data_IF_405051556725
#
_entry.id   IF_405051556725
#
_cell.length_a   1.000
_cell.length_b   1.000
_cell.length_c   1.000
_cell.angle_alpha   90.00
_cell.angle_beta   90.00
_cell.angle_gamma   90.00
#
_symmetry.space_group_name_H-M   'P 1'
#
loop_
_entity.id
_entity.type
_entity.pdbx_description
1 polymer ?
#
# COMPACT_ATOMS: atom_id res chain seq x y z
N UNK A 1 15.54 0.99 15.94
CA UNK A 1 15.23 -0.44 16.18
C UNK A 1 15.40 -1.44 15.11
N UNK A 2 15.85 -2.24 15.26
CA UNK A 2 16.03 -3.28 14.73
C UNK A 2 14.78 -2.98 12.99
N UNK A 3 15.26 -3.30 11.51
CA UNK A 3 13.90 -3.42 11.00
C UNK A 3 13.06 -4.41 11.09
N UNK A 4 12.04 -3.83 11.37
CA UNK A 4 10.30 -5.23 11.05
C UNK A 4 11.11 -5.73 10.00
N UNK A 5 10.65 -7.13 10.06
CA UNK A 5 11.03 -7.89 9.09
C UNK A 5 9.04 -8.67 9.02
N UNK A 6 8.59 -8.60 7.75
CA UNK A 6 6.81 -9.10 7.50
C UNK A 6 7.36 -10.27 6.50
N UNK A 7 6.86 -11.47 7.28
CA UNK A 7 6.49 -12.63 6.54
C UNK A 7 5.20 -12.82 5.52
N UNK A 8 5.55 -11.93 4.48
CA UNK A 8 4.40 -12.01 3.67
C UNK A 8 4.46 -13.52 2.98
N UNK A 9 3.01 -14.01 3.81
CA UNK A 9 2.20 -14.92 3.29
C UNK A 9 1.46 -15.25 1.96
N UNK A 10 0.64 -13.68 1.93
CA UNK A 10 -0.20 -13.22 1.29
C UNK A 10 -0.08 -12.81 -0.36
N UNK A 11 1.08 -12.87 -0.45
CA UNK A 11 1.48 -11.75 -1.65
C UNK A 11 0.95 -10.26 -1.80
N UNK A 12 0.85 -10.05 -0.56
CA UNK A 12 0.87 -8.30 -0.34
C UNK A 12 1.61 -7.81 -0.96
N UNK A 13 3.00 -7.70 -0.69
CA UNK A 13 3.93 -6.82 -0.75
C UNK A 13 4.92 -6.62 -2.59
N UNK A 14 5.22 -5.47 -2.83
CA UNK A 14 6.17 -5.56 -3.91
C UNK A 14 7.80 -5.64 -3.56
N UNK A 15 7.78 -7.14 -4.08
CA UNK A 15 9.57 -7.71 -3.76
C UNK A 15 10.55 -6.83 -4.23
N UNK A 16 10.30 -6.15 -5.55
CA UNK A 16 11.13 -5.32 -6.12
C UNK A 16 11.16 -3.70 -5.48
N UNK A 17 10.61 -3.89 -4.53
CA UNK A 17 11.16 -2.33 -3.68
C UNK A 17 11.33 -2.84 -2.07
N UNK A 18 12.66 -1.96 -1.97
CA UNK A 18 12.49 -1.96 -0.29
C UNK A 18 12.41 -1.05 0.43
N UNK A 19 11.68 0.04 0.37
CA UNK A 19 11.14 0.84 0.73
C UNK A 19 10.66 0.59 2.08
N UNK A 20 11.10 1.54 2.97
CA UNK A 20 10.72 1.40 4.88
C UNK A 20 11.07 2.75 4.89
N UNK A 21 10.08 3.12 6.04
CA UNK A 21 10.50 4.64 6.46
C UNK A 21 10.11 4.18 8.03
N UNK A 22 11.01 4.21 9.18
CA UNK A 22 10.84 4.54 10.35
C UNK A 22 10.02 5.11 10.98
N UNK A 23 9.02 4.78 11.53
CA UNK A 23 7.84 6.25 12.31
C UNK A 23 9.14 6.79 13.08
N UNK A 24 8.85 8.46 13.56
CA UNK A 24 9.82 9.08 14.61
C UNK A 24 8.98 8.06 16.50
N UNK A 25 9.66 8.25 16.77
CA UNK A 25 9.52 8.04 18.28
C UNK A 25 8.44 8.98 19.16
N UNK A 26 7.79 8.25 19.85
CA UNK A 26 6.59 8.93 21.01
C UNK A 26 5.34 10.10 20.10
N UNK A 27 5.52 9.47 18.75
CA UNK A 27 4.11 10.00 18.19
C UNK A 27 3.04 9.18 18.56
N UNK A 28 1.94 10.01 18.19
CA UNK A 28 0.26 9.19 18.65
C UNK A 28 -0.04 7.82 18.02
N UNK A 29 0.98 7.25 16.62
CA UNK A 29 0.78 6.20 16.08
C UNK A 29 1.97 5.30 16.56
N UNK A 30 3.43 5.42 17.23
CA UNK A 30 3.92 4.82 17.83
C UNK A 30 3.56 3.30 18.26
N UNK A 31 4.55 2.42 17.53
CA UNK A 31 4.51 0.59 17.47
C UNK A 31 3.38 0.36 16.27
N UNK A 32 2.77 1.02 15.72
CA UNK A 32 1.49 0.96 14.79
C UNK A 32 2.84 0.87 13.34
N UNK A 33 2.23 0.10 12.43
CA UNK A 33 2.93 -0.73 11.31
C UNK A 33 2.11 -0.24 10.21
N UNK A 34 2.52 0.19 9.31
CA UNK A 34 1.34 0.54 7.92
C UNK A 34 2.23 -0.16 6.88
N UNK A 35 1.47 -0.42 5.30
CA UNK A 35 2.12 -0.61 4.41
C UNK A 35 1.38 0.78 3.34
N UNK A 36 2.03 1.36 2.12
CA UNK A 36 1.44 2.07 1.43
C UNK A 36 1.47 1.32 -0.38
N UNK A 37 0.62 1.48 -0.50
CA UNK A 37 0.46 0.87 -1.96
C UNK A 37 1.27 1.82 -3.18
N UNK A 38 1.59 0.74 -4.30
CA UNK A 38 2.62 1.16 -4.83
C UNK A 38 2.69 2.76 -6.39
N UNK A 39 1.51 3.30 -5.83
CA UNK A 39 1.55 4.67 -6.10
C UNK A 39 1.81 5.86 -5.48
N UNK A 40 2.07 5.27 -4.26
CA UNK A 40 2.47 6.39 -3.27
C UNK A 40 4.20 6.78 -3.09
N UNK A 41 4.47 8.12 -3.81
CA UNK A 41 5.97 8.29 -3.58
C UNK A 41 6.77 8.11 -2.24
N UNK A 42 7.65 7.75 -2.44
CA UNK A 42 9.06 7.28 -1.64
C UNK A 42 10.27 7.89 -1.92
N UNK A 43 10.61 8.64 -0.98
CA UNK A 43 11.63 9.17 -1.45
C UNK A 43 13.10 8.49 -1.54
N UNK A 44 13.49 8.46 -2.73
CA UNK A 44 14.93 7.45 -3.26
C UNK A 44 14.68 6.40 -3.70
N UNK A 45 12.84 5.86 -4.10
CA UNK A 45 12.55 4.49 -4.53
C UNK A 45 11.56 4.98 -5.83
N UNK A 46 11.88 4.20 -6.94
CA UNK A 46 10.73 4.16 -8.00
C UNK A 46 9.31 3.79 -7.39
N UNK A 47 8.67 4.29 -7.91
CA UNK A 47 6.93 4.15 -7.54
C UNK A 47 6.87 3.40 -8.62
N UNK A 48 6.32 2.06 -8.51
CA UNK A 48 6.40 1.08 -9.70
C UNK A 48 4.54 1.26 -10.80
N UNK A 49 3.76 1.40 -9.65
CA UNK A 49 2.67 1.49 -10.02
C UNK A 49 1.98 0.24 -10.91
N UNK A 50 2.75 -0.70 -10.41
CA UNK A 50 2.32 -2.47 -10.56
C UNK A 50 2.61 -2.97 -12.07
N UNK A 51 3.32 -1.94 -12.86
CA UNK A 51 3.62 -2.26 -13.64
C UNK A 51 5.48 -2.16 -13.70
N UNK A 52 6.11 -2.98 -14.83
CA UNK A 52 7.40 -3.17 -14.41
C UNK A 52 8.23 -2.28 -15.66
N UNK A 53 7.38 -2.22 -17.07
CA UNK A 53 8.10 -1.20 -17.54
C UNK A 53 8.02 0.04 -16.97
N UNK A 54 6.82 0.69 -16.69
CA UNK A 54 6.58 1.96 -15.60
C UNK A 54 7.90 2.21 -14.68
N UNK A 55 8.04 1.01 -13.98
CA UNK A 55 9.22 1.41 -13.29
C UNK A 55 10.63 1.28 -13.48
N UNK A 56 10.61 0.38 -14.90
CA UNK A 56 12.11 0.66 -15.49
C UNK A 56 12.33 1.86 -16.59
N UNK A 57 11.34 3.05 -16.69
CA UNK A 57 11.54 3.80 -17.46
C UNK A 57 11.34 5.23 -16.30
N UNK A 58 10.82 5.38 -15.61
CA UNK A 58 10.79 6.28 -14.23
C UNK A 58 12.13 6.37 -13.32
N UNK A 59 12.36 7.62 -13.21
CA UNK A 59 13.72 7.51 -11.64
C UNK A 59 12.80 7.73 -10.66
N UNK A 60 13.55 7.19 -9.65
CA UNK A 60 13.53 7.43 -8.05
C UNK A 60 12.41 8.85 -7.55
N UNK A 61 11.38 8.51 -7.21
CA UNK A 61 10.86 9.76 -6.52
C UNK A 61 11.88 10.84 -5.57
N UNK A 62 12.13 11.57 -5.96
CA UNK A 62 12.26 13.09 -4.73
C UNK A 62 12.33 13.48 -3.56
N UNK A 63 11.06 13.19 -3.23
CA UNK A 63 9.82 13.11 -2.20
C UNK A 63 9.08 12.23 -1.88
N UNK A 64 9.19 11.66 -0.75
CA UNK A 64 8.00 10.98 0.01
C UNK A 64 6.58 12.12 0.12
N UNK A 65 5.42 11.04 -0.47
CA UNK A 65 4.27 11.26 -0.68
C UNK A 65 3.83 11.89 1.01
N UNK A 66 2.87 13.37 1.05
CA UNK A 66 2.55 14.01 1.88
C UNK A 66 2.25 12.62 3.45
N UNK A 67 1.00 11.79 2.58
CA UNK A 67 0.46 11.06 3.27
C UNK A 67 0.89 10.21 4.04
N UNK A 68 2.03 9.90 3.49
CA UNK A 68 3.36 8.72 3.66
C UNK A 68 4.12 9.42 5.06
N UNK A 69 4.35 10.51 4.87
CA UNK A 69 5.26 11.29 5.10
C UNK A 69 4.94 11.58 6.84
N UNK A 70 3.27 12.12 6.61
CA UNK A 70 2.51 12.53 8.08
C UNK A 70 2.36 11.61 8.70
N UNK A 71 2.36 10.12 8.49
CA UNK A 71 2.06 9.05 9.07
C UNK A 71 3.30 8.48 9.95
N UNK A 72 4.16 8.29 9.37
CA UNK A 72 5.80 8.20 9.55
C UNK A 72 6.19 9.60 10.92
N UNK A 73 5.79 10.90 10.34
CA UNK A 73 6.11 11.61 11.37
C UNK A 73 4.84 12.08 12.45
N UNK A 74 3.71 11.14 12.35
CA UNK A 74 2.94 10.55 13.59
C UNK A 74 3.35 9.26 14.19
N UNK A 75 4.46 8.84 13.60
CA UNK A 75 5.10 7.49 14.62
C UNK A 75 4.98 5.89 14.07
N UNK A 76 4.11 6.19 13.25
CA UNK A 76 3.82 5.12 12.02
C UNK A 76 5.08 4.46 11.40
N UNK A 77 5.35 3.29 11.43
CA UNK A 77 6.32 2.67 10.49
C UNK A 77 5.89 2.51 9.50
N UNK A 78 6.50 2.74 7.83
CA UNK A 78 6.34 2.18 6.92
C UNK A 78 6.75 1.15 6.65
N UNK A 79 6.51 -0.93 6.82
CA UNK A 79 7.05 -1.70 6.19
C UNK A 79 7.34 -2.13 5.10
N UNK A 80 6.74 -1.54 3.98
CA UNK A 80 6.64 -1.45 2.71
C UNK A 80 5.75 -1.07 1.44
N UNK A 81 6.47 -1.26 0.35
CA UNK A 81 5.21 -0.98 -0.85
C UNK A 81 4.66 -2.20 -1.06
N UNK A 82 3.02 -2.10 -1.12
CA UNK A 82 1.70 -3.29 -1.57
C UNK A 82 1.65 -3.06 -2.85
N UNK A 83 1.41 -4.33 -3.38
CA UNK A 83 0.63 -4.77 -4.74
C UNK A 83 -0.42 -3.81 -5.05
N UNK A 84 -0.97 -3.55 -6.33
CA UNK A 84 -2.04 -2.74 -7.06
C UNK A 84 -2.18 -3.60 -8.29
N UNK A 85 -3.79 -3.29 -8.56
CA UNK A 85 -4.08 -3.20 -9.87
C UNK A 85 -2.82 -2.36 -10.99
N UNK A 86 -2.62 -2.93 -12.06
CA UNK A 86 -1.76 -2.08 -13.14
C UNK A 86 -1.88 -0.54 -13.47
N UNK A 87 -1.19 0.05 -12.55
CA UNK A 87 -1.49 1.38 -13.09
C UNK A 87 -2.88 1.78 -12.03
N UNK A 88 -3.27 1.17 -11.12
CA UNK A 88 -4.57 1.31 -10.84
C UNK A 88 -5.61 0.96 -11.28
N UNK A 89 -5.66 0.74 -12.83
CA UNK A 89 -6.67 -0.06 -13.50
C UNK A 89 -7.24 -1.51 -13.78
N UNK A 90 -8.18 -1.44 -12.42
CA UNK A 90 -8.77 -2.31 -12.22
C UNK A 90 -9.67 -2.37 -10.71
N UNK A 91 -10.21 -3.36 -10.80
CA UNK A 91 -10.99 -3.81 -9.63
C UNK A 91 -11.58 -4.80 -8.38
N UNK A 92 -10.89 -6.02 -9.53
CA UNK A 92 -10.41 -7.40 -8.99
C UNK A 92 -9.39 -7.39 -8.23
N UNK A 93 -8.12 -6.95 -8.32
CA UNK A 93 -7.24 -6.80 -7.50
C UNK A 93 -5.90 -7.91 -8.13
N UNK A 94 -6.36 -7.70 -9.33
CA UNK A 94 -5.44 -8.56 -10.26
C UNK A 94 -3.86 -8.25 -11.03
N UNK A 95 -2.85 -8.36 -10.92
CA UNK A 95 -1.79 -7.84 -11.77
C UNK A 95 -1.18 -9.10 -12.42
N UNK A 96 -0.94 -8.90 -13.20
CA UNK A 96 -0.16 -9.67 -15.02
C UNK A 96 0.88 -9.91 -14.31
N UNK A 97 1.96 -8.81 -13.66
CA UNK A 97 3.55 -9.05 -13.66
C UNK A 97 3.62 -9.88 -12.15
N UNK A 98 3.13 -9.29 -11.22
CA UNK A 98 3.27 -9.15 -9.84
C UNK A 98 2.52 -10.37 -9.05
N UNK A 99 1.10 -10.99 -9.54
CA UNK A 99 0.37 -11.83 -9.45
C UNK A 99 -0.71 -10.97 -8.23
N UNK A 100 -1.62 -11.49 -8.39
CA UNK A 100 -3.07 -11.11 -7.41
C UNK A 100 -2.65 -11.91 -5.88
N UNK A 101 -2.60 -10.28 -5.09
CA UNK A 101 -2.76 -10.54 -3.47
C UNK A 101 -3.53 -12.51 -2.90
N UNK A 102 -3.27 -12.74 -1.71
CA UNK A 102 -4.73 -13.55 -1.48
C UNK A 102 -5.40 -12.62 -0.47
N UNK A 103 -7.07 -13.06 -0.92
CA UNK A 103 -7.89 -12.22 0.16
C UNK A 103 -7.87 -13.44 0.86
N UNK A 104 -7.11 -12.86 2.52
CA UNK A 104 -7.05 -13.81 3.81
C UNK A 104 -9.05 -14.63 4.06
N UNK A 105 -9.68 -13.17 3.78
CA UNK A 105 -11.27 -13.88 4.29
C UNK A 105 -11.91 -15.17 3.30
N UNK A 106 -11.31 -15.64 1.98
CA UNK A 106 -11.81 -16.16 0.89
C UNK A 106 -10.89 -16.58 0.02
N UNK A 107 -9.80 -17.39 0.65
CA UNK A 107 -8.60 -17.55 -0.23
C UNK A 107 -8.66 -18.28 -2.16
N UNK A 108 -9.63 -18.60 -2.02
CA UNK A 108 -10.13 -19.17 -3.96
C UNK A 108 -10.97 -17.71 -4.45
N UNK A 109 -10.79 -17.06 -3.80
CA UNK A 109 -11.33 -15.58 -4.24
C UNK A 109 -10.55 -14.16 -4.00
N UNK A 110 -10.81 -13.36 -5.19
CA UNK A 110 -10.17 -12.18 -5.56
C UNK A 110 -10.04 -10.99 -4.25
N UNK A 111 -9.10 -10.83 -3.99
CA UNK A 111 -8.93 -9.90 -2.84
C UNK A 111 -10.05 -8.09 -3.17
N UNK A 112 -10.32 -7.97 -4.53
CA UNK A 112 -10.81 -6.75 -4.81
C UNK A 112 -9.43 -5.56 -5.06
N UNK A 113 -9.46 -4.75 -6.07
CA UNK A 113 -8.68 -4.07 -6.42
C UNK A 113 -9.29 -2.60 -6.79
N UNK A 114 -8.51 -1.07 -7.00
CA UNK A 114 -6.98 -1.76 -7.11
C UNK A 114 -5.89 -1.38 -5.70
N UNK A 115 -6.39 -1.55 -4.60
CA UNK A 115 -5.87 -1.30 -3.17
C UNK A 115 -5.65 -2.94 -2.55
N UNK A 116 -5.11 -3.69 -3.79
CA UNK A 116 -5.19 -5.30 -3.42
C UNK A 116 -4.47 -5.85 -2.42
N UNK A 117 -2.94 -5.56 -2.83
CA UNK A 117 -2.21 -6.07 -1.69
C UNK A 117 -2.19 -4.96 -0.59
N UNK A 118 -2.46 -3.42 -0.33
CA UNK A 118 -2.89 -2.92 1.04
C UNK A 118 -3.96 -3.50 1.59
N UNK A 119 -5.34 -4.25 0.85
CA UNK A 119 -6.52 -4.57 1.84
C UNK A 119 -5.99 -6.24 2.03
N UNK A 120 -4.92 -6.80 1.67
CA UNK A 120 -4.79 -8.18 2.10
C UNK A 120 -3.60 -8.12 3.02
N UNK A 121 -2.97 -7.27 2.91
CA UNK A 121 -1.87 -6.86 4.18
C UNK A 121 -2.67 -6.46 5.60
N UNK A 122 -3.60 -6.27 5.18
CA UNK A 122 -4.51 -5.57 6.22
C UNK A 122 -5.63 -7.16 7.11
N UNK A 123 -6.14 -7.31 6.31
CA UNK A 123 -6.96 -8.36 6.53
C UNK A 123 -6.29 -9.41 7.20
N UNK A 124 -5.29 -9.90 6.84
CA UNK A 124 -3.86 -10.79 7.10
C UNK A 124 -3.10 -10.94 8.42
N UNK A 125 -4.02 -9.66 8.75
CA UNK A 125 -2.67 -9.11 10.19
C UNK A 125 -1.46 -8.96 9.64
N UNK A 126 -0.89 -8.92 8.52
CA UNK A 126 0.36 -8.27 8.63
C UNK A 126 1.12 -7.03 8.69
N UNK A 127 0.04 -5.78 8.43
CA UNK A 127 0.08 -4.40 9.56
C UNK A 127 -1.33 -3.95 9.70
N UNK A 128 -0.72 -2.77 10.63
CA UNK A 128 -2.10 -2.60 11.53
C UNK A 128 -3.19 -1.66 10.15
N UNK A 129 -2.62 -1.13 9.37
CA UNK A 129 -3.51 -0.33 8.51
C UNK A 129 -2.53 0.00 7.30
N UNK A 130 -3.00 0.12 6.61
CA UNK A 130 -2.85 0.77 5.00
C UNK A 130 -3.37 1.94 4.28
N UNK A 131 -2.31 2.71 3.24
CA UNK A 131 -2.85 3.82 2.22
C UNK A 131 -3.16 2.59 0.97
N UNK A 132 -4.54 3.38 0.04
CA UNK A 132 -4.87 3.18 -1.05
C UNK A 132 -5.20 4.28 -1.63
N UNK A 133 -5.51 4.24 -2.60
CA UNK A 133 -6.48 5.33 -3.80
C UNK A 133 -7.20 4.61 -3.75
N UNK A 134 -8.79 5.71 -4.24
CA UNK A 134 -9.84 5.46 -4.16
C UNK A 134 -10.71 6.33 -5.32
N UNK A 135 -10.07 6.40 -6.81
CA UNK A 135 -11.11 6.97 -7.92
C UNK A 135 -12.29 6.38 -8.45
N UNK A 136 -12.41 5.36 -8.15
CA UNK A 136 -13.80 4.40 -8.58
C UNK A 136 -14.31 3.69 -7.64
N UNK A 137 -14.13 3.73 -6.11
CA UNK A 137 -14.27 2.45 -5.38
C UNK A 137 -12.87 1.73 -4.53
N UNK A 138 -11.66 1.67 -5.34
CA UNK A 138 -10.54 1.12 -5.16
C UNK A 138 -9.91 1.22 -4.05
N UNK A 139 -10.55 1.81 -3.04
CA UNK A 139 -10.16 1.44 -1.06
C UNK A 139 -11.30 0.56 -0.64
N UNK A 140 -12.72 1.28 -0.78
CA UNK A 140 -13.98 0.44 -0.25
C UNK A 140 -14.22 -0.42 -0.94
N UNK A 141 -13.88 -1.23 -2.04
CA UNK A 141 -14.22 -2.54 -2.61
C UNK A 141 -13.57 -3.47 -1.85
N UNK A 142 -12.40 -3.50 -2.27
CA UNK A 142 -11.32 -4.39 -1.84
C UNK A 142 -11.74 -4.69 -0.24
N UNK A 143 -11.96 -3.52 0.46
CA UNK A 143 -12.10 -3.48 1.68
C UNK A 143 -13.32 -4.43 1.95
N UNK A 144 -14.32 -3.99 1.40
CA UNK A 144 -15.83 -5.24 1.57
C UNK A 144 -15.38 -6.65 0.97
N UNK A 145 -14.80 -6.22 -0.01
CA UNK A 145 -14.00 -8.07 0.09
C UNK A 145 -13.61 -8.71 0.97
N UNK A 146 -12.47 -8.10 1.76
CA UNK A 146 -11.50 -8.63 2.56
C UNK A 146 -12.47 -8.44 3.81
N UNK A 147 -13.72 -8.12 3.98
CA UNK A 147 -14.00 -8.09 5.91
C UNK A 147 -13.42 -6.79 6.21
N UNK A 148 -12.75 -5.85 5.98
CA UNK A 148 -12.10 -4.69 7.02
C UNK A 148 -12.41 -3.38 6.53
N UNK A 149 -12.09 -2.52 7.27
CA UNK A 149 -13.04 -1.08 7.18
C UNK A 149 -11.78 -0.88 5.86
N UNK A 150 -12.93 0.06 5.36
CA UNK A 150 -12.11 0.99 4.02
C UNK A 150 -12.71 2.42 3.78
N UNK A 151 -12.14 3.39 4.10
CA UNK A 151 -12.46 4.87 4.20
C UNK A 151 -12.06 5.77 2.86
N UNK A 152 -12.64 6.19 2.46
CA UNK A 152 -12.56 7.03 1.54
C UNK A 152 -13.01 8.68 1.45
N UNK A 153 -12.19 10.09 2.53
CA UNK A 153 -12.28 10.89 3.44
C UNK A 153 -12.99 11.91 1.41
N UNK A 154 -13.08 13.10 1.94
CA UNK A 154 -13.86 13.91 1.08
C UNK A 154 -12.13 14.33 0.29
N UNK A 155 -12.69 14.50 -1.06
CA UNK A 155 -11.33 14.81 -2.10
C UNK A 155 -10.67 16.07 -1.42
N UNK A 156 -10.71 16.21 -0.76
CA UNK A 156 -10.36 17.62 -0.31
C UNK A 156 -9.55 17.68 0.87
N UNK A 157 -9.56 16.62 1.65
CA UNK A 157 -9.19 16.06 3.35
C UNK A 157 -7.65 15.55 2.51
N UNK A 158 -7.22 15.03 1.67
CA UNK A 158 -5.69 14.17 1.79
C UNK A 158 -5.07 14.92 0.13
N UNK A 159 -3.79 15.33 0.42
CA UNK A 159 -3.44 16.22 -0.80
C UNK A 159 -2.93 14.97 -1.39
N UNK A 160 -3.08 15.34 -2.57
CA UNK A 160 -2.29 14.36 -3.78
C UNK A 160 -1.05 14.46 -4.22
N UNK A 161 -0.31 15.67 -4.00
CA UNK A 161 1.41 15.59 -4.35
C UNK A 161 1.56 14.46 -3.76
N UNK A 162 2.66 13.82 -4.83
CA UNK A 162 3.45 12.74 -5.17
C UNK A 162 2.87 11.37 -4.76
N UNK A 163 1.73 11.22 -5.74
CA UNK A 163 0.95 10.26 -6.16
C UNK A 163 1.54 9.75 -8.01
#
# INVERSE_FOLDING_TARGET
MPRIKINDTLNAFCKDSDAYLEGIADGPLSGLTFAAKDIFDVADHVTGGGNPDWKATHEPAERTAWCVESLVQAGATMVGKTITDELTRGIFGENAHYGTPVNPRAPDRVPGGSSSGSVSAVAGGLVDFALGSDTGGSVRVPSSFCGVYGLRPVAIRVHLTSL
#
